data_IF_938254265852
#
_entry.id   IF_938254265852
#
_cell.length_a   1.000
_cell.length_b   1.000
_cell.length_c   1.000
_cell.angle_alpha   90.00
_cell.angle_beta   90.00
_cell.angle_gamma   90.00
#
_symmetry.space_group_name_H-M   'P 1'
#
loop_
_entity.id
_entity.type
_entity.pdbx_description
1 polymer ?
#
# COMPACT_ATOMS: atom_id res chain seq x y z
N UNK A 1 -8.61 33.15 32.43
CA UNK A 1 -9.28 33.48 31.19
C UNK A 1 -8.41 35.18 31.28
N UNK A 2 -7.84 35.51 30.47
CA UNK A 2 -7.22 36.39 29.50
C UNK A 2 -7.13 36.68 28.89
N UNK A 3 -8.28 37.32 27.73
CA UNK A 3 -7.78 37.72 26.42
C UNK A 3 -6.47 38.23 25.93
N UNK A 4 -5.52 37.63 25.29
CA UNK A 4 -4.30 38.44 24.83
C UNK A 4 -4.99 39.73 23.84
N UNK A 5 -4.30 40.64 24.46
CA UNK A 5 -4.45 41.83 24.27
C UNK A 5 -3.34 42.16 22.97
N UNK A 6 -4.75 41.79 21.66
CA UNK A 6 -3.60 41.29 20.18
C UNK A 6 -2.64 43.11 19.72
N UNK A 7 -2.06 42.20 19.56
CA UNK A 7 -0.53 42.80 19.57
C UNK A 7 -0.92 43.51 17.70
N UNK A 8 -1.34 44.35 17.52
CA UNK A 8 -1.66 44.88 16.56
C UNK A 8 0.27 45.30 15.62
N UNK A 9 0.28 44.90 15.07
CA UNK A 9 1.67 45.39 14.40
C UNK A 9 1.07 46.10 13.10
N UNK A 10 2.73 46.36 12.60
CA UNK A 10 2.43 47.67 11.84
C UNK A 10 1.71 47.35 10.13
N UNK A 11 2.23 46.09 10.17
CA UNK A 11 1.63 45.37 8.87
C UNK A 11 0.41 45.01 8.69
N UNK A 12 -0.05 44.56 9.94
CA UNK A 12 -1.51 43.73 9.91
C UNK A 12 -2.46 44.91 10.35
N UNK A 13 -2.07 46.52 10.37
CA UNK A 13 -3.09 47.31 10.14
C UNK A 13 -3.60 47.99 9.37
N UNK A 14 -2.76 47.47 7.63
CA UNK A 14 -3.30 47.79 6.41
C UNK A 14 -4.26 46.70 6.07
N UNK A 15 -4.54 45.48 7.26
CA UNK A 15 -5.18 44.26 5.96
C UNK A 15 -6.72 44.25 6.74
N UNK A 16 -6.68 44.90 8.18
CA UNK A 16 -7.20 44.49 8.94
C UNK A 16 -8.87 45.89 8.75
N UNK A 17 -10.13 45.08 8.95
CA UNK A 17 -11.25 46.41 8.96
C UNK A 17 -11.50 47.65 10.08
N UNK A 18 -12.12 48.59 9.76
CA UNK A 18 -12.00 49.87 10.31
C UNK A 18 -12.39 49.15 12.02
N UNK A 19 -13.41 48.31 12.02
CA UNK A 19 -13.73 47.99 13.54
C UNK A 19 -12.67 47.02 14.15
N UNK A 20 -11.82 46.23 13.73
CA UNK A 20 -10.77 45.62 13.90
C UNK A 20 -9.79 46.50 14.08
N UNK A 21 -9.35 47.30 14.01
CA UNK A 21 -8.21 48.69 13.93
C UNK A 21 -8.39 48.91 15.85
N UNK A 22 -9.65 49.31 16.13
CA UNK A 22 -9.79 49.33 16.92
C UNK A 22 -10.63 48.89 18.11
N UNK A 23 -10.53 47.78 17.78
CA UNK A 23 -11.17 46.38 18.64
C UNK A 23 -12.10 46.51 18.84
N UNK A 24 -13.32 47.40 18.45
CA UNK A 24 -15.10 47.71 18.37
C UNK A 24 -15.55 46.92 18.05
N UNK A 25 -16.51 46.07 18.49
CA UNK A 25 -17.49 45.06 18.03
C UNK A 25 -18.76 46.18 17.04
N UNK A 26 -18.00 45.49 16.00
CA UNK A 26 -19.13 46.25 14.45
C UNK A 26 -20.63 46.03 14.96
N UNK A 27 -21.28 45.00 15.38
CA UNK A 27 -22.70 44.71 16.03
C UNK A 27 -23.09 46.00 17.03
N UNK A 28 -22.41 46.78 17.71
CA UNK A 28 -22.63 47.77 18.77
C UNK A 28 -23.53 48.47 17.48
N UNK A 29 -24.91 48.59 17.58
CA UNK A 29 -25.61 49.69 17.11
C UNK A 29 -25.20 50.90 17.09
N UNK A 30 -24.63 51.46 18.39
CA UNK A 30 -24.66 53.21 18.86
C UNK A 30 -22.36 52.52 19.45
N UNK A 31 -22.00 52.71 18.32
CA UNK A 31 -20.56 52.67 18.49
C UNK A 31 -20.38 54.58 19.55
N UNK A 32 -20.25 54.58 20.53
CA UNK A 32 -19.86 55.82 20.98
C UNK A 32 -18.74 56.60 20.54
N UNK A 33 -19.29 57.69 20.00
CA UNK A 33 -17.93 58.83 19.28
C UNK A 33 -16.87 58.90 19.84
N UNK A 34 -16.83 59.27 21.79
CA UNK A 34 -16.22 59.28 22.17
C UNK A 34 -15.27 58.11 22.47
N UNK A 35 -15.73 56.67 22.07
CA UNK A 35 -14.86 55.44 22.21
C UNK A 35 -14.00 55.18 21.28
N UNK A 36 -14.18 56.13 19.85
CA UNK A 36 -13.76 56.29 18.40
C UNK A 36 -12.44 57.45 18.53
N UNK A 37 -12.67 58.64 19.46
CA UNK A 37 -11.70 58.68 20.06
C UNK A 37 -10.66 59.12 20.35
N UNK A 38 -11.05 58.44 21.48
CA UNK A 38 -10.45 57.74 22.70
C UNK A 38 -9.74 56.65 22.13
N UNK A 39 -10.11 55.35 21.05
CA UNK A 39 -9.07 54.33 20.36
C UNK A 39 -8.20 55.14 19.12
N UNK A 40 -8.28 56.43 18.80
CA UNK A 40 -7.86 57.34 17.96
C UNK A 40 -6.77 57.68 18.56
N UNK A 41 -6.96 58.22 19.40
CA UNK A 41 -5.59 58.95 20.89
C UNK A 41 -4.58 57.55 20.93
N UNK A 42 -5.47 56.46 21.49
CA UNK A 42 -4.12 55.27 21.81
C UNK A 42 -3.38 54.85 20.50
N UNK A 43 -3.92 54.82 19.06
CA UNK A 43 -3.51 54.45 18.59
C UNK A 43 -2.15 55.37 17.61
N UNK A 44 -2.78 56.48 17.32
CA UNK A 44 -2.05 57.93 16.70
C UNK A 44 -0.83 57.73 17.99
N UNK A 45 -0.60 57.62 18.84
CA UNK A 45 0.56 57.85 19.70
C UNK A 45 1.59 56.80 19.54
N UNK A 46 0.78 55.43 19.50
CA UNK A 46 1.67 54.11 19.10
C UNK A 46 2.49 54.45 17.71
N UNK A 47 1.54 54.87 16.39
CA UNK A 47 1.91 54.60 15.51
C UNK A 47 2.22 56.13 15.06
N UNK A 48 2.94 56.85 15.75
CA UNK A 48 3.14 58.51 15.29
C UNK A 48 4.49 58.20 14.38
N UNK A 49 4.87 58.79 13.44
CA UNK A 49 5.66 58.49 12.15
C UNK A 49 6.81 59.70 12.92
N UNK A 50 6.47 60.39 14.04
CA UNK A 50 7.93 61.21 14.90
C UNK A 50 8.95 59.42 15.56
N UNK A 51 8.04 59.20 16.01
CA UNK A 51 8.54 57.69 16.84
C UNK A 51 9.21 56.94 15.75
N UNK A 52 8.67 56.64 14.82
CA UNK A 52 9.01 55.70 13.85
C UNK A 52 9.03 55.90 12.78
N UNK A 53 9.64 56.26 11.82
CA UNK A 53 10.07 57.46 10.51
C UNK A 53 9.84 56.32 9.19
N UNK A 54 9.25 54.42 10.09
CA UNK A 54 9.24 53.37 8.53
C UNK A 54 7.84 53.79 7.51
N UNK A 55 8.19 53.74 6.26
CA UNK A 55 6.97 53.92 5.63
C UNK A 55 5.73 53.23 5.95
N UNK A 56 5.98 52.03 6.33
CA UNK A 56 4.73 51.25 7.04
C UNK A 56 3.39 52.05 7.90
N UNK A 57 4.71 52.64 8.87
CA UNK A 57 4.46 53.29 9.79
C UNK A 57 3.42 54.46 9.90
N UNK A 58 4.03 55.36 8.46
CA UNK A 58 3.06 56.28 8.01
C UNK A 58 2.04 55.99 7.06
N UNK A 59 1.89 54.57 6.48
CA UNK A 59 0.49 54.31 5.77
C UNK A 59 -0.15 53.68 6.79
N UNK A 60 -0.06 53.22 7.82
CA UNK A 60 -0.31 52.39 9.04
C UNK A 60 -1.42 53.70 10.08
N UNK A 61 -0.75 54.78 10.05
CA UNK A 61 -1.00 56.21 10.40
C UNK A 61 -2.41 56.49 9.84
N UNK A 62 -1.97 56.47 8.44
CA UNK A 62 -3.10 57.38 7.31
C UNK A 62 -4.40 56.52 7.02
N UNK A 63 -4.08 54.93 7.68
CA UNK A 63 -5.33 54.03 7.44
C UNK A 63 -5.92 54.28 9.03
N UNK A 64 -4.97 54.48 10.08
CA UNK A 64 -6.10 54.96 11.18
C UNK A 64 -6.69 55.92 11.22
N UNK A 65 -6.27 56.85 10.62
CA UNK A 65 -6.69 58.21 10.41
C UNK A 65 -8.55 58.43 10.07
N UNK A 66 -8.14 57.39 8.97
CA UNK A 66 -9.03 57.06 7.62
C UNK A 66 -10.60 56.17 8.83
N UNK A 67 -10.32 55.23 9.45
CA UNK A 67 -10.81 54.42 10.23
C UNK A 67 -11.39 55.57 11.20
N UNK A 68 -10.65 56.37 11.87
CA UNK A 68 -11.55 57.25 12.69
C UNK A 68 -12.75 57.96 11.92
N UNK A 69 -12.44 58.77 10.94
CA UNK A 69 -13.07 59.56 9.70
C UNK A 69 -13.96 59.10 9.44
N UNK A 70 -14.12 57.86 9.30
CA UNK A 70 -14.86 57.03 8.77
C UNK A 70 -16.07 56.71 10.18
N UNK A 71 -15.82 56.01 10.97
CA UNK A 71 -16.37 55.74 11.97
C UNK A 71 -17.11 56.84 12.91
N UNK A 72 -16.12 58.14 12.88
CA UNK A 72 -16.96 59.28 13.89
C UNK A 72 -18.05 60.11 12.94
N UNK A 73 -18.41 60.10 11.83
CA UNK A 73 -19.01 60.45 10.47
C UNK A 73 -20.46 59.38 10.50
N UNK A 74 -21.58 59.58 10.89
CA UNK A 74 -23.16 58.39 11.13
C UNK A 74 -23.02 58.32 9.50
N UNK A 75 -22.78 59.12 8.41
CA UNK A 75 -23.26 58.80 7.10
C UNK A 75 -21.87 57.89 6.37
N UNK A 76 -20.95 58.18 6.79
CA UNK A 76 -19.65 57.33 6.24
C UNK A 76 -20.11 56.00 6.53
N UNK A 77 -19.92 55.78 7.82
CA UNK A 77 -20.48 54.74 8.69
C UNK A 77 -21.36 53.64 8.24
N UNK A 78 -21.96 54.39 8.04
CA UNK A 78 -23.44 54.08 6.74
C UNK A 78 -23.18 53.24 5.31
N UNK A 79 -22.31 53.74 4.69
CA UNK A 79 -22.22 53.65 3.47
C UNK A 79 -20.87 52.52 3.56
N UNK A 80 -20.05 52.51 4.57
CA UNK A 80 -18.96 51.22 4.59
C UNK A 80 -19.28 50.36 5.09
N UNK A 81 -20.29 50.19 6.09
CA UNK A 81 -21.32 48.88 6.74
C UNK A 81 -21.94 48.27 5.52
N UNK A 82 -22.29 49.19 4.52
CA UNK A 82 -23.10 48.60 3.03
C UNK A 82 -22.15 47.94 2.41
N UNK A 83 -20.95 49.25 2.22
CA UNK A 83 -20.10 48.44 1.30
C UNK A 83 -19.57 46.81 1.71
N UNK A 84 -19.27 47.07 3.08
CA UNK A 84 -18.98 45.89 3.76
C UNK A 84 -19.82 44.30 3.61
N UNK A 85 -21.59 44.77 4.03
CA UNK A 85 -22.69 43.79 3.61
C UNK A 85 -22.36 43.45 2.15
N UNK A 86 -21.94 43.92 0.79
CA UNK A 86 -22.06 44.10 -0.58
C UNK A 86 -20.73 43.30 -0.76
N UNK A 87 -19.91 43.30 0.09
CA UNK A 87 -18.27 42.24 -0.22
C UNK A 87 -18.81 40.99 0.17
N UNK A 88 -19.50 40.66 1.20
CA UNK A 88 -19.52 39.30 1.81
C UNK A 88 -20.71 38.65 1.15
N UNK A 89 -21.56 39.38 0.66
CA UNK A 89 -22.83 38.83 -0.35
C UNK A 89 -22.05 38.49 -1.77
N UNK A 90 -21.02 39.56 -2.38
CA UNK A 90 -20.16 39.53 -3.55
C UNK A 90 -19.57 37.59 -3.11
N UNK A 91 -18.64 37.48 -1.83
CA UNK A 91 -18.19 36.36 -1.84
C UNK A 91 -18.95 34.90 -1.65
N UNK A 92 -20.16 34.93 -0.79
CA UNK A 92 -21.26 33.91 -1.04
C UNK A 92 -21.10 33.67 -2.46
N UNK A 93 -21.41 34.36 -3.05
CA UNK A 93 -22.55 33.81 -4.43
C UNK A 93 -21.32 33.58 -5.34
N UNK A 94 -19.65 33.84 -5.24
CA UNK A 94 -18.52 33.55 -6.05
C UNK A 94 -18.39 32.01 -5.46
N UNK A 95 -18.79 31.52 -4.14
CA UNK A 95 -18.61 30.56 -3.64
C UNK A 95 -19.58 29.22 -3.89
N UNK A 96 -20.36 29.98 -4.10
CA UNK A 96 -21.94 28.89 -4.30
C UNK A 96 -22.22 28.49 -5.69
N UNK A 97 -21.28 29.51 -6.71
CA UNK A 97 -21.58 29.23 -8.54
C UNK A 97 -20.13 27.75 -8.50
N UNK A 98 -19.06 27.52 -7.44
CA UNK A 98 -17.56 27.12 -7.51
C UNK A 98 -17.98 25.70 -6.71
N UNK A 99 -18.76 25.69 -5.76
CA UNK A 99 -19.15 24.33 -5.14
C UNK A 99 -19.84 23.39 -6.08
N UNK A 100 -21.10 24.14 -6.92
CA UNK A 100 -21.88 23.65 -7.33
C UNK A 100 -20.98 22.59 -8.64
N UNK A 101 -20.29 23.15 -9.54
CA UNK A 101 -19.66 22.82 -10.28
C UNK A 101 -18.23 21.51 -10.12
N UNK A 102 -17.78 22.02 -9.19
CA UNK A 102 -17.26 20.63 -8.19
C UNK A 102 -17.79 19.67 -7.82
N UNK A 103 -18.86 19.61 -7.14
CA UNK A 103 -19.61 18.46 -6.73
C UNK A 103 -19.86 17.39 -8.47
N UNK A 104 -20.71 18.29 -9.39
CA UNK A 104 -21.00 17.60 -10.59
C UNK A 104 -19.53 17.05 -10.56
N UNK A 105 -18.74 17.20 -11.01
CA UNK A 105 -17.27 16.56 -11.09
C UNK A 105 -16.87 15.84 -10.25
N UNK A 106 -16.73 15.63 -9.08
CA UNK A 106 -17.01 15.03 -8.05
C UNK A 106 -17.80 13.24 -8.38
N UNK A 107 -19.04 13.79 -8.96
CA UNK A 107 -20.04 12.51 -8.77
C UNK A 107 -19.23 12.17 -10.32
N UNK A 108 -19.12 12.69 -11.76
CA UNK A 108 -18.97 11.86 -12.95
C UNK A 108 -17.43 11.21 -12.59
N UNK A 109 -16.85 11.56 -11.82
CA UNK A 109 -15.10 10.98 -11.09
C UNK A 109 -15.78 9.67 -10.70
N UNK A 110 -16.49 9.78 -9.89
CA UNK A 110 -17.26 8.37 -9.18
C UNK A 110 -18.15 7.40 -9.74
N UNK A 111 -18.83 7.87 -11.08
CA UNK A 111 -19.51 6.98 -11.97
C UNK A 111 -17.96 6.54 -12.91
N UNK A 112 -17.46 7.38 -13.32
CA UNK A 112 -15.96 6.32 -14.09
C UNK A 112 -15.67 5.77 -13.53
N UNK A 113 -14.92 6.00 -11.94
CA UNK A 113 -14.33 4.44 -11.84
C UNK A 113 -14.86 3.65 -11.50
N UNK A 114 -16.22 3.61 -10.98
CA UNK A 114 -17.29 2.20 -11.00
C UNK A 114 -17.53 1.61 -12.19
N UNK A 115 -17.76 2.27 -13.29
CA UNK A 115 -17.88 1.53 -14.60
C UNK A 115 -16.34 1.15 -14.98
N UNK A 116 -14.92 1.60 -14.69
CA UNK A 116 -13.87 0.89 -14.51
C UNK A 116 -13.77 0.46 -14.05
N UNK A 117 -14.42 -0.26 -12.92
CA UNK A 117 -14.11 -1.59 -11.74
C UNK A 117 -15.08 -2.35 -12.10
N UNK A 118 -16.29 -2.10 -12.74
CA UNK A 118 -16.59 -3.20 -13.48
C UNK A 118 -16.97 -3.50 -15.02
N UNK A 119 -15.99 -3.17 -15.74
CA UNK A 119 -15.11 -3.23 -16.95
C UNK A 119 -13.95 -4.29 -16.96
N UNK A 120 -13.19 -3.79 -15.73
CA UNK A 120 -11.90 -4.67 -15.49
C UNK A 120 -12.29 -6.24 -14.60
N UNK A 121 -13.52 -5.97 -14.17
CA UNK A 121 -13.95 -7.30 -13.59
C UNK A 121 -14.65 -8.61 -14.85
N UNK A 122 -15.74 -7.61 -15.79
CA UNK A 122 -16.03 -8.10 -16.94
C UNK A 122 -14.54 -8.70 -17.89
N UNK A 123 -13.17 -8.01 -17.67
CA UNK A 123 -12.59 -8.32 -18.52
C UNK A 123 -11.87 -9.84 -17.79
N UNK A 124 -11.77 -9.89 -16.68
CA UNK A 124 -11.22 -10.88 -15.80
C UNK A 124 -11.79 -12.14 -15.82
N UNK A 125 -13.06 -12.19 -16.09
CA UNK A 125 -14.23 -13.08 -15.97
C UNK A 125 -14.05 -13.73 -17.19
N UNK A 126 -14.16 -12.50 -18.20
CA UNK A 126 -13.95 -13.14 -19.79
C UNK A 126 -12.72 -14.17 -20.10
N UNK A 127 -11.01 -13.76 -19.60
CA UNK A 127 -9.99 -13.89 -19.71
C UNK A 127 -9.74 -15.50 -18.27
N UNK A 128 -10.47 -15.74 -17.81
CA UNK A 128 -10.46 -16.85 -16.60
C UNK A 128 -11.68 -17.78 -17.73
N UNK A 129 -12.80 -17.39 -18.35
CA UNK A 129 -13.17 -18.11 -19.05
C UNK A 129 -12.34 -18.44 -20.28
N UNK A 130 -11.48 -17.92 -20.91
CA UNK A 130 -11.01 -18.28 -22.07
C UNK A 130 -9.96 -19.33 -21.74
N UNK A 131 -9.28 -19.26 -20.99
CA UNK A 131 -8.06 -19.99 -19.90
C UNK A 131 -8.57 -21.45 -19.57
N UNK A 132 -10.05 -21.38 -18.73
CA UNK A 132 -10.70 -22.62 -18.44
C UNK A 132 -10.92 -23.58 -19.63
N UNK A 133 -11.65 -22.70 -21.05
CA UNK A 133 -11.54 -23.94 -22.28
C UNK A 133 -10.68 -23.81 -22.90
N UNK A 134 -9.84 -23.11 -22.87
CA UNK A 134 -8.27 -23.79 -23.11
C UNK A 134 -7.63 -24.72 -22.21
N UNK A 135 -7.75 -24.97 -21.44
CA UNK A 135 -7.05 -25.97 -20.25
C UNK A 135 -8.57 -27.32 -20.65
N UNK A 136 -9.74 -27.14 -20.50
CA UNK A 136 -10.33 -28.24 -21.26
C UNK A 136 -10.00 -28.84 -22.59
N UNK A 137 -9.64 -28.36 -23.33
CA UNK A 137 -9.35 -28.56 -24.36
C UNK A 137 -7.76 -29.37 -24.08
N UNK A 138 -6.73 -29.01 -23.10
CA UNK A 138 -5.75 -29.75 -23.48
C UNK A 138 -6.04 -30.76 -22.19
N UNK A 139 -6.43 -30.77 -21.25
CA UNK A 139 -7.33 -32.23 -20.64
C UNK A 139 -7.91 -33.41 -21.42
N UNK A 140 -8.87 -32.49 -21.88
CA UNK A 140 -9.41 -33.80 -23.51
C UNK A 140 -8.32 -34.42 -24.30
N UNK A 141 -7.18 -33.78 -24.73
CA UNK A 141 -6.46 -34.12 -25.73
C UNK A 141 -5.23 -35.16 -25.06
N UNK A 142 -4.70 -34.82 -23.76
CA UNK A 142 -3.81 -35.47 -22.68
C UNK A 142 -4.52 -36.74 -22.65
N UNK A 143 -6.05 -37.01 -21.33
CA UNK A 143 -6.51 -37.94 -22.21
C UNK A 143 -6.97 -38.28 -23.32
N UNK A 144 -7.46 -38.42 -24.20
CA UNK A 144 -7.01 -39.37 -25.63
C UNK A 144 -5.42 -39.51 -25.94
N UNK A 145 -4.80 -39.21 -25.15
CA UNK A 145 -3.38 -39.26 -25.54
C UNK A 145 -2.72 -40.84 -24.58
N UNK A 146 -3.36 -40.71 -23.71
CA UNK A 146 -3.61 -41.71 -22.81
C UNK A 146 -4.29 -43.10 -22.98
N UNK A 147 -5.25 -42.86 -23.42
CA UNK A 147 -5.72 -43.81 -24.11
C UNK A 147 -5.84 -44.41 -24.95
N UNK A 148 -5.10 -43.89 -25.95
CA UNK A 148 -3.89 -44.17 -27.30
C UNK A 148 -3.34 -44.95 -26.67
N UNK A 149 -2.34 -44.39 -25.59
CA UNK A 149 -1.23 -45.00 -24.91
C UNK A 149 -1.65 -46.45 -24.50
N UNK A 150 -2.55 -46.42 -23.70
CA UNK A 150 -3.11 -47.43 -23.26
C UNK A 150 -3.84 -48.37 -23.78
N UNK A 151 -4.38 -48.23 -25.07
CA UNK A 151 -4.51 -49.27 -26.35
C UNK A 151 -3.04 -49.80 -26.54
N UNK A 152 -2.82 -48.92 -27.10
CA UNK A 152 -0.54 -49.79 -27.79
C UNK A 152 -0.52 -50.09 -26.47
N UNK A 153 -0.05 -50.01 -25.43
CA UNK A 153 0.21 -51.31 -23.93
C UNK A 153 -0.46 -52.45 -24.01
N UNK A 154 -1.41 -52.50 -24.40
CA UNK A 154 -2.47 -53.47 -24.26
C UNK A 154 -2.10 -55.00 -25.20
N UNK A 155 -2.12 -53.71 -26.12
CA UNK A 155 -1.86 -54.19 -27.61
C UNK A 155 0.02 -55.74 -27.50
N UNK A 156 0.77 -54.86 -26.77
CA UNK A 156 2.25 -55.54 -26.86
C UNK A 156 2.31 -55.77 -25.29
N UNK A 157 1.59 -55.61 -24.52
CA UNK A 157 1.61 -56.76 -23.07
C UNK A 157 0.88 -58.06 -23.39
N UNK A 158 -0.31 -57.93 -24.16
CA UNK A 158 -1.23 -59.39 -23.85
C UNK A 158 -0.38 -60.17 -24.71
N UNK A 159 0.27 -60.46 -25.69
CA UNK A 159 0.97 -61.30 -26.05
C UNK A 159 2.25 -62.08 -25.35
N UNK A 160 2.46 -60.89 -24.97
CA UNK A 160 3.61 -60.95 -23.93
C UNK A 160 3.45 -61.74 -22.68
N UNK A 161 2.44 -61.17 -21.62
CA UNK A 161 1.84 -62.36 -20.67
C UNK A 161 1.17 -63.38 -21.15
N UNK A 162 0.74 -63.81 -22.69
CA UNK A 162 0.08 -65.22 -22.67
C UNK A 162 1.36 -66.06 -23.18
N UNK A 163 2.79 -65.22 -23.76
CA UNK A 163 4.06 -66.04 -23.69
C UNK A 163 4.66 -66.07 -22.45
N UNK A 164 4.45 -65.33 -21.29
CA UNK A 164 5.00 -65.52 -19.83
C UNK A 164 4.07 -66.88 -19.19
N UNK A 165 2.66 -66.22 -19.25
CA UNK A 165 1.56 -67.24 -18.44
C UNK A 165 1.86 -69.22 -19.23
N UNK A 166 2.49 -68.94 -20.65
CA UNK A 166 2.41 -70.21 -21.37
C UNK A 166 3.94 -70.68 -20.77
N UNK A 167 5.11 -70.23 -20.52
CA UNK A 167 6.69 -70.42 -19.66
C UNK A 167 6.40 -70.72 -18.54
N UNK A 168 5.51 -70.25 -17.44
CA UNK A 168 5.33 -69.83 -15.98
C UNK A 168 4.87 -71.78 -15.28
N UNK A 169 4.05 -72.01 -16.56
CA UNK A 169 3.31 -73.50 -16.24
C UNK A 169 4.00 -74.68 -16.31
N UNK A 170 5.37 -74.31 -17.03
CA UNK A 170 6.02 -75.85 -17.38
C UNK A 170 7.09 -76.37 -16.01
N UNK A 171 7.55 -75.05 -15.64
CA UNK A 171 8.43 -75.01 -13.78
C UNK A 171 7.73 -74.96 -12.58
N UNK A 172 6.79 -76.20 -11.97
CA UNK A 172 6.33 -76.63 -10.60
C UNK A 172 7.83 -76.38 -10.23
N UNK A 173 8.18 -75.46 -9.69
CA UNK A 173 9.59 -75.13 -8.84
C UNK A 173 9.01 -75.44 -7.42
N UNK A 174 9.17 -76.39 -6.49
CA UNK A 174 8.79 -76.94 -5.14
C UNK A 174 8.98 -76.11 -4.46
N UNK A 175 8.02 -74.81 -3.92
CA UNK A 175 8.61 -74.03 -2.86
C UNK A 175 8.81 -73.93 -1.94
N UNK A 176 8.33 -75.57 -1.29
CA UNK A 176 9.06 -76.33 0.07
C UNK A 176 10.35 -76.46 -0.30
N UNK A 177 10.93 -76.76 -1.33
CA UNK A 177 12.66 -76.71 -1.48
C UNK A 177 13.06 -75.95 -1.84
N UNK A 178 12.63 -74.53 -2.01
CA UNK A 178 13.50 -73.35 -1.82
C UNK A 178 13.31 -72.93 -0.50
N UNK A 179 12.56 -73.32 0.25
CA UNK A 179 12.02 -72.42 2.05
C UNK A 179 13.15 -73.16 2.92
N UNK A 180 13.42 -74.89 2.21
CA UNK A 180 14.06 -75.63 3.07
C UNK A 180 15.79 -74.60 2.49
N UNK A 181 16.45 -75.07 1.47
CA UNK A 181 17.68 -74.44 1.26
C UNK A 181 18.16 -72.93 1.58
N UNK A 182 16.83 -71.63 1.95
CA UNK A 182 17.04 -70.63 2.43
C UNK A 182 17.21 -70.97 3.83
N UNK A 183 16.53 -71.85 4.68
CA UNK A 183 17.04 -72.41 5.98
C UNK A 183 18.24 -73.04 6.53
N UNK A 184 18.69 -73.47 5.41
CA UNK A 184 20.09 -74.46 5.60
C UNK A 184 20.93 -73.08 5.12
N UNK A 185 21.02 -72.35 4.31
CA UNK A 185 21.53 -71.20 4.24
C UNK A 185 21.87 -69.94 5.11
N UNK A 186 20.76 -69.81 6.08
CA UNK A 186 20.74 -69.21 7.33
C UNK A 186 21.24 -69.71 8.45
N UNK A 187 20.70 -71.05 8.37
CA UNK A 187 21.95 -71.67 9.11
C UNK A 187 23.05 -71.93 8.89
N UNK A 188 23.51 -72.08 7.63
CA UNK A 188 25.32 -71.44 7.13
C UNK A 188 25.57 -70.16 8.06
N UNK A 189 25.05 -69.35 7.72
CA UNK A 189 25.10 -67.41 8.38
C UNK A 189 25.20 -67.49 9.35
N UNK A 190 24.06 -67.69 10.50
CA UNK A 190 24.61 -68.20 11.92
C UNK A 190 25.77 -68.63 12.29
N UNK A 191 25.97 -70.01 12.09
CA UNK A 191 27.34 -70.47 11.99
C UNK A 191 28.75 -69.69 12.07
N UNK A 192 28.88 -69.63 10.62
CA UNK A 192 29.79 -68.77 10.24
C UNK A 192 30.18 -67.15 11.09
N UNK A 193 28.72 -66.94 11.61
CA UNK A 193 28.46 -65.42 12.52
C UNK A 193 29.11 -65.62 13.60
N UNK A 194 28.95 -67.13 14.44
CA UNK A 194 29.72 -67.45 15.80
C UNK A 194 30.68 -68.18 15.18
N UNK A 195 31.25 -68.70 14.43
CA UNK A 195 32.92 -68.46 13.95
C UNK A 195 33.97 -67.50 14.27
N UNK A 196 33.14 -66.46 13.51
CA UNK A 196 34.25 -64.99 13.74
C UNK A 196 34.04 -64.61 15.30
N UNK A 197 33.01 -64.50 15.89
CA UNK A 197 32.89 -64.51 17.26
C UNK A 197 33.88 -65.00 18.37
N UNK A 198 34.46 -66.29 17.73
CA UNK A 198 35.13 -67.00 18.84
C UNK A 198 36.33 -67.15 18.03
N UNK A 199 36.84 -66.78 16.98
CA UNK A 199 38.33 -67.03 16.84
C UNK A 199 38.83 -65.77 16.61
N UNK A 200 38.18 -64.62 17.06
CA UNK A 200 38.97 -63.15 16.79
C UNK A 200 39.91 -63.19 17.70
N UNK A 201 41.10 -63.55 18.27
CA UNK A 201 42.06 -63.15 19.46
C UNK A 201 43.38 -64.30 19.08
N UNK A 202 44.07 -63.62 18.44
CA UNK A 202 45.76 -64.17 18.85
C UNK A 202 45.86 -63.32 17.09
N UNK A 203 47.32 -61.99 17.70
CA UNK A 203 48.15 -61.53 16.65
C UNK A 203 48.64 -61.26 16.01
N UNK A 204 49.85 -60.63 15.22
CA UNK A 204 50.70 -60.09 14.34
C UNK A 204 50.34 -60.24 13.27
N UNK A 205 51.14 -59.41 12.13
CA UNK A 205 52.07 -58.06 12.25
C UNK A 205 52.10 -57.71 11.03
N UNK A 206 52.47 -56.33 10.91
CA UNK A 206 53.34 -55.52 10.08
C UNK A 206 53.28 -55.55 8.18
N UNK A 207 53.73 -54.28 7.83
CA UNK A 207 54.23 -54.18 6.73
C UNK A 207 52.92 -53.59 5.66
N UNK A 208 52.88 -52.22 5.58
CA UNK A 208 53.96 -51.28 4.95
C UNK A 208 54.35 -51.26 3.58
N UNK A 209 53.45 -49.96 3.01
CA UNK A 209 53.86 -49.36 1.48
C UNK A 209 53.50 -48.11 1.63
N UNK A 210 54.52 -47.00 1.35
CA UNK A 210 53.81 -45.30 1.41
C UNK A 210 53.56 -45.45 -0.24
N UNK A 211 52.68 -44.46 -0.51
CA UNK A 211 53.33 -43.30 -1.27
C UNK A 211 51.64 -42.44 -1.36
N UNK A 212 51.43 -41.40 -0.95
CA UNK A 212 52.07 -40.32 -1.45
C UNK A 212 50.75 -39.13 -2.15
N UNK A 213 50.55 -38.07 -2.49
CA UNK A 213 50.50 -37.03 -2.90
C UNK A 213 48.58 -36.58 -3.62
N UNK A 214 48.32 -35.62 -2.73
CA UNK A 214 47.61 -34.33 -3.54
C UNK A 214 47.05 -33.82 -4.63
N UNK A 215 45.94 -33.63 -4.58
CA UNK A 215 45.35 -31.91 -5.03
C UNK A 215 43.51 -31.59 -4.59
N UNK A 216 43.05 -30.83 -3.66
CA UNK A 216 42.76 -29.73 -4.12
C UNK A 216 42.30 -29.40 -4.98
N UNK A 217 41.10 -28.79 -4.71
CA UNK A 217 40.46 -27.54 -5.14
C UNK A 217 39.58 -27.70 -6.72
N UNK A 218 38.19 -27.16 -7.14
CA UNK A 218 37.50 -26.61 -8.00
C UNK A 218 36.50 -25.47 -7.63
N UNK A 219 36.94 -24.76 -7.44
CA UNK A 219 35.98 -23.41 -7.73
C UNK A 219 34.91 -23.41 -8.51
N UNK A 220 33.70 -22.96 -8.26
CA UNK A 220 32.62 -22.69 -8.45
C UNK A 220 32.22 -21.08 -8.43
N UNK A 221 32.19 -20.83 -10.07
CA UNK A 221 32.42 -18.97 -10.44
C UNK A 221 31.01 -19.16 -10.24
#
# INVERSE_FOLDING_TARGET
MTTDTTHVQKHTVLHLTYYEIFSLDPTAKNIDLDAVQRAYRRFALLFHPDKDPTPAAREAFDRIKLAAETLADPQKRRDYDEELLHASHRQDRQEGIGSARQRQQQEEMEEEARMADMILRQKEAESAAKAAATREEEEEKEAAAKQMLHELTNVLTTPFKRMESALVYEWDIDEDLLQMKEKEVDALMRKLRQYDNTHGGEQNDTVGVRTAGTKRERSEI
#
